data_IF_645968093608
#
_entry.id   IF_645968093608
#
_cell.length_a   1.000
_cell.length_b   1.000
_cell.length_c   1.000
_cell.angle_alpha   90.00
_cell.angle_beta   90.00
_cell.angle_gamma   90.00
#
_symmetry.space_group_name_H-M   'P 1'
#
loop_
_entity.id
_entity.type
_entity.pdbx_description
1 polymer ?
#
# COMPACT_ATOMS: atom_id res chain seq x y z
N UNK A 1 -17.17 -36.46 -60.37
CA UNK A 1 -18.09 -35.60 -59.93
C UNK A 1 -17.52 -35.18 -58.28
N UNK A 2 -17.49 -33.95 -58.19
CA UNK A 2 -16.66 -33.47 -56.74
C UNK A 2 -17.75 -33.01 -56.03
N UNK A 3 -17.69 -32.87 -55.16
CA UNK A 3 -18.82 -32.93 -53.57
C UNK A 3 -17.93 -32.06 -52.66
N UNK A 4 -18.35 -30.53 -52.15
CA UNK A 4 -17.95 -29.46 -51.61
C UNK A 4 -17.99 -30.13 -50.31
N UNK A 5 -17.47 -30.47 -49.29
CA UNK A 5 -17.59 -29.88 -47.60
C UNK A 5 -16.20 -28.72 -46.81
N UNK A 6 -17.16 -27.85 -47.20
CA UNK A 6 -16.68 -26.53 -46.71
C UNK A 6 -16.91 -26.78 -45.73
N UNK A 7 -15.73 -26.29 -44.14
CA UNK A 7 -15.99 -25.15 -42.89
C UNK A 7 -17.26 -25.11 -42.37
N UNK A 8 -16.97 -25.63 -41.45
CA UNK A 8 -17.93 -25.41 -39.73
C UNK A 8 -17.21 -25.74 -39.03
N UNK A 9 -15.75 -25.47 -38.53
CA UNK A 9 -15.29 -25.48 -37.20
C UNK A 9 -13.86 -24.72 -36.59
N UNK A 10 -14.56 -23.25 -36.68
CA UNK A 10 -14.28 -21.89 -36.11
C UNK A 10 -15.15 -21.40 -35.21
N UNK A 11 -15.43 -21.82 -34.23
CA UNK A 11 -16.64 -20.59 -33.59
C UNK A 11 -16.73 -21.00 -32.01
N UNK A 12 -15.63 -22.06 -31.55
CA UNK A 12 -15.67 -22.86 -29.97
C UNK A 12 -14.35 -22.40 -29.22
N UNK A 13 -13.15 -21.34 -29.60
CA UNK A 13 -12.09 -21.19 -28.97
C UNK A 13 -11.94 -19.34 -28.58
N UNK A 14 -13.15 -18.88 -28.20
CA UNK A 14 -13.19 -17.17 -28.46
C UNK A 14 -14.04 -17.17 -26.81
N UNK A 15 -13.92 -18.10 -25.91
CA UNK A 15 -14.32 -17.90 -24.43
C UNK A 15 -13.74 -18.42 -23.23
N UNK A 16 -12.19 -17.96 -23.55
CA UNK A 16 -11.82 -18.22 -22.08
C UNK A 16 -10.84 -17.14 -21.80
N UNK A 17 -11.49 -16.01 -21.60
CA UNK A 17 -11.04 -14.71 -21.44
C UNK A 17 -11.71 -14.20 -20.13
N UNK A 18 -11.91 -15.22 -19.61
CA UNK A 18 -12.35 -14.40 -17.90
C UNK A 18 -11.78 -13.22 -17.91
N UNK A 19 -12.83 -12.09 -17.53
CA UNK A 19 -12.09 -10.57 -17.57
C UNK A 19 -12.62 -11.07 -15.74
N UNK A 20 -11.74 -10.29 -15.33
CA UNK A 20 -12.01 -10.34 -13.51
C UNK A 20 -13.22 -9.18 -13.99
N UNK A 21 -14.55 -9.54 -14.56
CA UNK A 21 -15.40 -8.42 -14.51
C UNK A 21 -16.30 -8.52 -12.85
N UNK A 22 -16.08 -7.13 -12.64
CA UNK A 22 -17.30 -6.87 -10.92
C UNK A 22 -17.85 -8.24 -10.96
N UNK A 23 -18.45 -8.94 -10.06
CA UNK A 23 -20.00 -9.66 -10.04
C UNK A 23 -20.57 -8.74 -9.40
N UNK A 24 -21.35 -7.88 -9.94
CA UNK A 24 -22.46 -6.99 -9.64
C UNK A 24 -23.49 -7.08 -10.57
N UNK A 25 -24.70 -7.25 -10.40
CA UNK A 25 -25.93 -7.61 -10.79
C UNK A 25 -26.80 -6.15 -11.16
N UNK A 26 -27.21 -5.65 -11.75
CA UNK A 26 -27.90 -4.33 -12.06
C UNK A 26 -29.50 -4.77 -11.99
N UNK A 27 -29.96 -4.37 -11.24
CA UNK A 27 -31.95 -5.12 -10.89
C UNK A 27 -32.71 -4.41 -12.35
N UNK A 28 -33.58 -4.87 -12.64
CA UNK A 28 -34.65 -4.01 -13.73
C UNK A 28 -34.90 -2.85 -13.30
N UNK A 29 -34.78 -2.03 -12.20
CA UNK A 29 -34.84 -0.31 -11.92
C UNK A 29 -33.44 -0.07 -11.85
N UNK A 30 -32.56 -1.09 -12.33
CA UNK A 30 -31.47 0.46 -12.67
C UNK A 30 -30.49 0.12 -11.46
N UNK A 31 -30.84 -0.73 -10.33
CA UNK A 31 -29.80 -0.48 -8.88
C UNK A 31 -28.63 -1.53 -9.25
N UNK A 32 -27.62 -1.40 -8.44
CA UNK A 32 -26.22 -1.84 -9.24
C UNK A 32 -26.16 -2.85 -7.42
N UNK A 33 -26.60 -4.24 -7.76
CA UNK A 33 -26.88 -4.98 -6.61
C UNK A 33 -25.02 -5.72 -6.05
N UNK A 34 -24.67 -5.67 -5.04
CA UNK A 34 -23.17 -6.06 -4.67
C UNK A 34 -23.41 -7.20 -3.28
N UNK A 35 -23.39 -8.04 -3.53
CA UNK A 35 -23.97 -8.90 -1.89
C UNK A 35 -24.92 -8.59 -1.01
N UNK A 36 -25.61 -8.59 -1.65
CA UNK A 36 -27.06 -8.62 -0.65
C UNK A 36 -27.35 -7.53 0.01
N UNK A 37 -26.30 -6.55 -0.05
CA UNK A 37 -26.28 -5.05 -0.04
C UNK A 37 -26.67 -4.45 -0.90
N UNK A 38 -27.77 -3.52 -0.62
CA UNK A 38 -29.01 -2.54 -2.00
C UNK A 38 -28.01 -1.06 -1.34
N UNK A 39 -27.33 -1.05 -2.38
CA UNK A 39 -26.64 0.67 -2.18
C UNK A 39 -27.82 1.39 -3.09
N UNK A 40 -28.56 2.15 -2.54
CA UNK A 40 -29.11 3.35 -2.97
C UNK A 40 -28.54 4.74 -3.23
N UNK A 41 -27.01 4.29 -3.58
CA UNK A 41 -26.28 5.71 -4.28
C UNK A 41 -27.08 6.46 -5.43
N UNK A 42 -27.83 7.41 -5.66
CA UNK A 42 -27.95 7.94 -6.89
C UNK A 42 -27.04 8.67 -7.72
N UNK A 43 -26.53 7.43 -8.69
CA UNK A 43 -25.18 8.33 -9.38
C UNK A 43 -25.65 8.92 -10.56
N UNK A 44 -25.38 10.01 -10.21
CA UNK A 44 -26.22 11.22 -11.66
C UNK A 44 -24.75 10.75 -12.55
N UNK A 45 -25.12 9.88 -13.43
CA UNK A 45 -24.07 9.85 -14.79
C UNK A 45 -24.24 11.25 -15.68
N UNK A 46 -23.39 12.16 -15.56
CA UNK A 46 -23.16 13.19 -16.15
C UNK A 46 -22.61 12.64 -17.47
N UNK A 47 -23.21 12.25 -18.65
CA UNK A 47 -22.48 11.89 -19.93
C UNK A 47 -21.78 13.30 -20.52
N UNK A 48 -20.30 13.37 -20.37
CA UNK A 48 -19.60 13.82 -21.46
C UNK A 48 -19.02 13.62 -22.12
N UNK A 49 -19.49 13.94 -23.36
CA UNK A 49 -19.24 13.85 -24.97
C UNK A 49 -18.05 14.59 -25.13
N UNK A 50 -17.10 13.98 -25.53
CA UNK A 50 -15.55 14.26 -25.80
C UNK A 50 -15.59 15.04 -27.02
N UNK A 51 -15.38 16.60 -26.88
CA UNK A 51 -15.08 17.36 -28.11
C UNK A 51 -13.54 17.56 -27.80
N UNK A 52 -12.57 17.14 -28.80
CA UNK A 52 -10.98 17.43 -28.90
C UNK A 52 -10.97 19.07 -28.97
N UNK A 53 -9.94 19.57 -28.29
CA UNK A 53 -9.42 21.03 -28.94
C UNK A 53 -9.35 22.17 -27.66
N UNK A 54 -7.90 22.25 -27.14
CA UNK A 54 -7.45 24.03 -26.95
C UNK A 54 -7.18 23.35 -25.80
N UNK A 55 -5.81 23.59 -25.28
CA UNK A 55 -5.24 23.69 -24.09
C UNK A 55 -5.31 25.05 -23.49
N UNK A 56 -5.81 25.57 -22.80
CA UNK A 56 -5.74 26.87 -21.53
C UNK A 56 -7.32 27.21 -21.08
N UNK A 57 -7.09 26.55 -19.41
CA UNK A 57 -7.41 27.60 -18.59
C UNK A 57 -7.42 27.60 -17.13
N UNK A 58 -6.37 27.95 -16.21
CA UNK A 58 -6.59 27.89 -15.22
C UNK A 58 -7.65 28.61 -14.31
N UNK A 59 -7.60 27.76 -13.08
CA UNK A 59 -8.71 28.05 -11.84
C UNK A 59 -10.53 27.62 -12.17
N UNK A 60 -10.24 27.17 -10.96
CA UNK A 60 -11.41 27.08 -9.67
C UNK A 60 -11.01 26.81 -8.87
N UNK A 61 -10.54 27.69 -7.23
CA UNK A 61 -9.66 27.18 -6.21
C UNK A 61 -11.69 26.61 -5.23
N UNK A 62 -11.85 25.41 -5.71
CA UNK A 62 -13.00 24.87 -5.04
C UNK A 62 -12.79 25.22 -3.04
N UNK A 63 -13.99 25.96 -2.89
CA UNK A 63 -14.17 26.47 -1.22
C UNK A 63 -15.20 25.45 -0.90
N UNK A 64 -14.62 24.11 -0.25
CA UNK A 64 -15.71 23.47 0.19
C UNK A 64 -15.32 23.66 2.32
N UNK A 65 -15.62 24.99 2.35
CA UNK A 65 -15.80 25.17 3.78
C UNK A 65 -17.48 24.49 4.41
N UNK A 66 -17.07 23.13 4.69
CA UNK A 66 -18.39 22.53 5.57
C UNK A 66 -18.70 22.72 6.99
N UNK A 67 -18.69 23.87 6.94
CA UNK A 67 -19.19 24.45 8.86
C UNK A 67 -20.24 23.14 9.27
N UNK A 68 -19.30 22.21 10.07
CA UNK A 68 -20.27 20.90 10.70
C UNK A 68 -20.24 21.58 11.96
N UNK A 69 -21.84 22.21 12.02
CA UNK A 69 -21.89 22.69 13.38
C UNK A 69 -22.50 21.67 14.05
N UNK A 70 -21.70 21.12 15.37
CA UNK A 70 -21.88 20.23 16.54
C UNK A 70 -22.91 20.61 17.05
N UNK A 71 -23.87 20.60 17.25
CA UNK A 71 -24.90 20.68 18.59
C UNK A 71 -24.59 19.61 19.57
N UNK A 72 -24.08 20.09 20.58
CA UNK A 72 -23.77 19.43 21.80
C UNK A 72 -24.91 19.54 22.91
N UNK A 73 -25.62 18.15 23.05
CA UNK A 73 -26.96 18.70 24.06
C UNK A 73 -26.14 17.63 25.35
N UNK A 74 -25.76 18.72 26.72
CA UNK A 74 -25.59 18.81 27.28
C UNK A 74 -26.80 18.23 28.83
N UNK A 75 -26.89 17.24 28.37
CA UNK A 75 -28.13 16.45 29.72
C UNK A 75 -26.80 15.78 30.64
N UNK A 76 -26.74 16.52 31.28
CA UNK A 76 -25.73 16.19 33.00
C UNK A 76 -26.08 17.87 34.11
N UNK A 77 -26.98 17.60 34.62
CA UNK A 77 -27.01 18.29 35.63
C UNK A 77 -25.18 17.52 36.49
N UNK A 78 -24.77 18.87 36.77
CA UNK A 78 -23.89 19.69 37.82
C UNK A 78 -23.74 20.73 38.48
N UNK A 79 -23.74 20.32 40.04
CA UNK A 79 -24.37 21.90 40.80
C UNK A 79 -22.76 22.59 40.83
N UNK A 80 -23.07 23.84 40.64
CA UNK A 80 -22.03 24.59 41.13
C UNK A 80 -21.30 24.75 41.98
N UNK A 81 -19.83 25.33 42.23
CA UNK A 81 -19.39 25.31 43.30
C UNK A 81 -19.94 26.79 43.75
N UNK A 82 -19.60 27.29 45.04
CA UNK A 82 -19.95 28.90 45.68
C UNK A 82 -19.05 29.41 45.80
N UNK A 83 -19.48 30.46 45.22
CA UNK A 83 -19.12 31.79 45.08
C UNK A 83 -18.10 32.30 46.57
N UNK A 84 -17.03 32.56 46.17
CA UNK A 84 -16.42 33.26 47.69
C UNK A 84 -15.82 34.28 47.29
N UNK A 85 -16.61 35.61 46.98
CA UNK A 85 -16.53 36.79 47.05
C UNK A 85 -16.05 37.48 48.20
N UNK A 86 -14.53 37.54 48.89
CA UNK A 86 -13.77 38.32 49.74
C UNK A 86 -12.83 38.57 49.41
N UNK A 87 -12.23 39.94 48.48
CA UNK A 87 -11.00 40.19 48.72
C UNK A 87 -11.18 41.50 48.84
N UNK A 88 -10.75 42.54 49.83
CA UNK A 88 -10.86 44.06 49.96
C UNK A 88 -10.18 44.48 48.63
N UNK A 89 -11.12 45.96 48.57
CA UNK A 89 -10.39 46.56 47.66
C UNK A 89 -9.80 47.77 47.52
N UNK A 90 -8.81 48.27 48.42
CA UNK A 90 -8.18 49.33 48.81
C UNK A 90 -6.36 49.09 48.77
N UNK A 91 -5.86 48.14 48.48
CA UNK A 91 -4.68 47.87 48.00
C UNK A 91 -3.78 48.42 47.26
N UNK A 92 -4.04 48.26 45.49
CA UNK A 92 -3.93 47.80 44.72
C UNK A 92 -4.02 49.56 43.86
N UNK A 93 -4.30 50.35 43.70
CA UNK A 93 -4.17 51.95 42.77
C UNK A 93 -3.03 52.45 42.82
N UNK A 94 -1.83 52.05 43.77
CA UNK A 94 -0.27 53.03 43.52
C UNK A 94 0.20 52.88 43.10
N UNK A 95 0.66 51.60 42.55
CA UNK A 95 1.81 50.90 41.78
C UNK A 95 1.52 51.04 40.60
N UNK A 96 0.48 50.51 39.80
CA UNK A 96 0.30 50.48 38.31
C UNK A 96 0.61 51.31 37.10
N UNK A 97 0.24 52.72 38.22
CA UNK A 97 0.55 54.00 36.92
C UNK A 97 1.90 54.57 36.56
N UNK A 98 3.25 53.69 36.99
CA UNK A 98 4.74 54.22 37.16
C UNK A 98 5.52 53.10 36.02
N UNK A 99 4.97 52.09 35.54
CA UNK A 99 5.85 51.32 34.82
C UNK A 99 5.29 50.99 33.25
N UNK A 100 4.58 51.84 32.70
CA UNK A 100 3.84 51.44 31.04
C UNK A 100 3.75 52.71 30.47
N UNK A 101 5.18 53.62 30.79
CA UNK A 101 4.94 54.83 29.78
C UNK A 101 5.79 54.75 28.94
N UNK A 102 7.10 53.58 28.86
CA UNK A 102 7.80 53.75 28.31
C UNK A 102 8.80 52.30 27.32
N UNK A 103 8.00 51.81 27.06
CA UNK A 103 8.10 50.85 26.03
C UNK A 103 6.85 50.74 24.88
N UNK A 104 7.04 52.13 24.26
CA UNK A 104 6.49 51.98 23.03
C UNK A 104 7.73 51.78 22.31
N UNK A 105 7.57 50.47 21.97
CA UNK A 105 8.42 49.87 20.78
C UNK A 105 7.95 50.44 19.69
N UNK A 106 8.32 51.59 18.93
CA UNK A 106 8.05 52.12 17.73
C UNK A 106 8.33 50.95 16.88
N UNK A 107 7.06 49.95 16.75
CA UNK A 107 7.35 49.10 15.87
C UNK A 107 6.61 49.37 14.07
N UNK A 108 7.52 49.88 13.93
CA UNK A 108 7.86 50.03 12.70
C UNK A 108 6.89 48.73 11.32
N UNK A 109 5.69 49.63 11.17
CA UNK A 109 4.62 48.59 10.54
C UNK A 109 4.84 48.40 9.25
N UNK A 110 5.83 48.89 8.31
CA UNK A 110 6.33 48.24 7.01
C UNK A 110 7.10 47.06 7.44
N UNK A 111 8.00 46.96 8.67
CA UNK A 111 8.54 45.65 9.30
C UNK A 111 7.49 44.72 9.44
N UNK A 112 6.31 44.82 10.11
CA UNK A 112 5.82 43.93 10.51
C UNK A 112 4.66 43.50 9.03
N UNK A 113 4.25 44.25 8.03
CA UNK A 113 3.93 43.79 7.15
C UNK A 113 4.63 42.76 6.14
N UNK A 114 6.11 43.26 6.00
CA UNK A 114 7.04 41.86 5.25
C UNK A 114 7.19 40.66 6.18
N UNK A 115 6.84 40.71 7.46
CA UNK A 115 6.97 39.72 8.28
C UNK A 115 6.25 38.44 7.86
N UNK A 116 5.32 39.29 7.88
CA UNK A 116 3.81 38.43 7.81
C UNK A 116 3.57 38.01 6.28
N UNK A 117 3.63 38.96 5.59
CA UNK A 117 3.81 38.78 3.90
C UNK A 117 4.77 37.52 3.66
N UNK A 118 6.11 37.55 3.93
CA UNK A 118 7.31 36.77 4.32
C UNK A 118 6.70 35.05 4.60
N UNK A 119 5.91 35.18 5.78
CA UNK A 119 5.51 34.07 6.27
C UNK A 119 4.11 33.41 5.88
N UNK A 120 3.28 34.32 4.91
CA UNK A 120 1.97 33.97 3.88
C UNK A 120 2.74 33.03 2.85
N UNK A 121 4.00 33.79 1.97
CA UNK A 121 4.27 33.34 1.02
C UNK A 121 5.38 32.02 1.65
N UNK A 122 6.18 31.71 2.49
CA UNK A 122 6.51 30.69 3.08
C UNK A 122 5.61 29.38 2.85
N UNK A 123 3.85 29.41 3.42
CA UNK A 123 3.00 28.74 3.97
C UNK A 123 2.60 28.46 2.47
N UNK A 124 2.52 29.49 1.58
CA UNK A 124 2.30 28.94 0.20
C UNK A 124 2.78 27.89 -0.46
N UNK A 125 4.57 28.01 -0.42
CA UNK A 125 5.81 27.34 -0.90
C UNK A 125 5.47 26.18 -0.40
N UNK A 126 5.70 26.04 1.19
CA UNK A 126 5.32 24.66 1.31
C UNK A 126 4.09 23.85 1.42
N UNK A 127 3.06 24.47 1.37
CA UNK A 127 1.54 23.43 0.75
C UNK A 127 1.54 23.15 -0.54
N UNK A 128 2.05 23.81 -1.64
CA UNK A 128 2.50 22.82 -3.00
C UNK A 128 3.54 22.31 -2.52
N UNK A 129 5.10 22.09 -1.64
CA UNK A 129 6.01 21.52 -1.74
C UNK A 129 5.42 19.71 -1.03
N UNK A 130 4.39 19.91 -0.18
CA UNK A 130 3.37 19.11 0.39
C UNK A 130 2.70 18.00 -0.42
N UNK A 131 2.06 18.87 -1.01
CA UNK A 131 0.89 18.13 -2.46
C UNK A 131 2.00 17.54 -3.22
N UNK A 132 3.04 17.44 -3.52
CA UNK A 132 4.22 17.47 -4.58
C UNK A 132 4.82 15.89 -3.64
N UNK A 133 5.06 16.37 -2.60
CA UNK A 133 5.54 14.90 -1.77
C UNK A 133 4.77 13.51 -1.77
N UNK A 134 3.30 14.09 -1.59
CA UNK A 134 2.05 13.70 -1.58
C UNK A 134 2.01 12.73 -3.04
N UNK A 135 2.13 13.41 -4.06
CA UNK A 135 1.72 13.18 -5.52
C UNK A 135 3.18 11.75 -5.85
N UNK A 136 4.38 12.39 -5.69
CA UNK A 136 5.20 11.71 -5.53
C UNK A 136 5.31 10.15 -4.67
N UNK A 137 5.11 10.28 -3.71
CA UNK A 137 5.05 9.29 -3.05
C UNK A 137 3.40 8.01 -3.28
N UNK A 138 2.36 8.81 -4.01
CA UNK A 138 1.78 7.98 -4.47
C UNK A 138 1.94 7.45 -5.73
N UNK A 139 2.79 7.84 -6.44
CA UNK A 139 3.52 7.53 -7.66
C UNK A 139 4.61 6.40 -7.37
N UNK A 140 5.22 6.23 -6.51
CA UNK A 140 6.25 4.99 -5.95
C UNK A 140 5.68 4.05 -5.46
N UNK A 141 4.48 4.27 -4.63
CA UNK A 141 3.37 3.09 -4.50
C UNK A 141 2.41 2.63 -5.57
N UNK A 142 2.43 3.20 -6.76
CA UNK A 142 2.30 2.90 -8.13
C UNK A 142 2.78 1.79 -8.89
N UNK A 143 4.27 2.31 -8.49
CA UNK A 143 5.59 1.40 -9.41
C UNK A 143 6.03 0.46 -8.82
N UNK A 144 5.85 0.18 -7.43
CA UNK A 144 6.43 -1.00 -6.61
C UNK A 144 5.23 -2.32 -6.68
N UNK A 145 4.04 -1.67 -6.78
CA UNK A 145 2.88 -2.52 -7.09
C UNK A 145 2.74 -2.97 -8.70
N UNK A 146 3.31 -1.87 -9.94
CA UNK A 146 3.70 -2.49 -11.31
C UNK A 146 4.51 -3.47 -11.25
N UNK A 147 5.51 -3.49 -9.97
CA UNK A 147 7.21 -3.73 -10.62
C UNK A 147 6.61 -5.63 -9.55
N UNK A 148 6.38 -5.29 -8.93
CA UNK A 148 5.20 -6.75 -7.88
C UNK A 148 4.40 -7.61 -9.14
N UNK A 149 3.32 -7.01 -9.59
CA UNK A 149 2.24 -7.25 -10.19
C UNK A 149 3.43 -7.76 -11.90
N UNK A 150 4.74 -6.98 -12.40
CA UNK A 150 4.90 -7.63 -12.97
C UNK A 150 5.81 -9.03 -12.56
N UNK A 151 6.29 -9.59 -11.69
CA UNK A 151 7.15 -10.01 -11.15
C UNK A 151 6.35 -11.66 -10.78
N UNK A 152 5.17 -11.57 -10.53
CA UNK A 152 4.10 -12.28 -10.15
C UNK A 152 3.34 -12.57 -11.56
N UNK A 153 3.46 -12.11 -12.59
CA UNK A 153 2.93 -12.66 -14.12
C UNK A 153 4.50 -13.25 -14.59
N UNK A 154 5.62 -12.91 -14.44
CA UNK A 154 6.93 -13.89 -15.11
C UNK A 154 7.05 -15.27 -14.34
N UNK A 155 6.76 -15.04 -13.02
CA UNK A 155 6.17 -16.37 -11.69
C UNK A 155 5.40 -17.25 -12.86
N UNK A 156 4.60 -16.85 -12.49
CA UNK A 156 3.28 -17.40 -13.37
C UNK A 156 3.73 -18.27 -15.04
N UNK A 157 4.01 -17.06 -16.04
CA UNK A 157 4.60 -17.22 -16.97
C UNK A 157 5.63 -19.06 -16.54
N UNK A 158 6.62 -18.83 -16.06
CA UNK A 158 7.51 -19.96 -15.62
C UNK A 158 6.70 -21.18 -15.39
N UNK A 159 5.75 -20.91 -14.35
CA UNK A 159 4.85 -22.00 -14.02
C UNK A 159 4.42 -22.59 -14.86
N UNK A 160 3.43 -21.86 -15.83
CA UNK A 160 2.64 -22.09 -17.26
C UNK A 160 3.44 -22.76 -18.02
N UNK A 161 5.04 -22.46 -18.74
CA UNK A 161 6.00 -23.32 -18.89
C UNK A 161 6.38 -24.96 -18.51
N UNK A 162 6.37 -25.21 -17.56
CA UNK A 162 6.72 -25.97 -16.23
C UNK A 162 5.52 -27.11 -16.88
N UNK A 163 3.87 -26.98 -16.27
CA UNK A 163 2.84 -27.75 -16.57
C UNK A 163 2.57 -27.89 -18.09
N UNK A 164 2.70 -26.97 -19.26
CA UNK A 164 3.20 -27.61 -20.39
C UNK A 164 3.77 -28.80 -20.93
N UNK A 165 5.52 -28.32 -19.91
CA UNK A 165 6.30 -29.43 -20.26
C UNK A 165 6.10 -31.14 -19.46
N UNK A 166 5.47 -30.50 -18.58
CA UNK A 166 4.94 -31.78 -17.79
C UNK A 166 3.56 -32.85 -18.38
N UNK A 167 2.71 -32.17 -19.09
CA UNK A 167 1.93 -33.04 -19.62
C UNK A 167 2.70 -33.07 -21.37
N UNK A 168 3.22 -32.62 -21.68
CA UNK A 168 4.06 -33.13 -22.73
C UNK A 168 4.86 -34.88 -22.25
N UNK A 169 5.54 -34.37 -21.64
CA UNK A 169 6.39 -36.11 -20.73
C UNK A 169 5.05 -36.62 -20.43
N UNK A 170 3.67 -36.32 -19.93
CA UNK A 170 2.89 -37.45 -19.51
C UNK A 170 2.25 -38.51 -20.54
N UNK A 171 1.87 -37.62 -21.72
CA UNK A 171 1.47 -37.55 -23.24
C UNK A 171 2.11 -38.41 -23.91
N UNK A 172 3.65 -38.08 -23.78
CA UNK A 172 5.05 -39.03 -24.44
C UNK A 172 4.84 -40.66 -23.77
N UNK A 173 4.76 -40.52 -22.41
CA UNK A 173 4.49 -41.77 -21.66
C UNK A 173 3.37 -42.80 -21.96
N UNK A 174 2.26 -42.29 -22.23
CA UNK A 174 1.17 -42.89 -22.40
C UNK A 174 0.81 -43.39 -23.80
N UNK A 175 1.90 -42.59 -24.56
CA UNK A 175 1.67 -42.83 -26.31
C UNK A 175 3.09 -44.18 -26.39
N UNK A 176 4.01 -43.92 -25.50
CA UNK A 176 5.22 -45.08 -25.73
C UNK A 176 4.17 -46.53 -25.14
N UNK A 177 3.83 -46.08 -23.79
CA UNK A 177 3.11 -47.31 -23.13
C UNK A 177 2.01 -48.34 -24.09
N UNK A 178 1.04 -46.95 -24.76
CA UNK A 178 0.22 -47.82 -25.66
C UNK A 178 0.64 -48.24 -27.03
N UNK A 179 2.27 -47.71 -27.47
CA UNK A 179 2.85 -48.39 -28.63
C UNK A 179 3.53 -50.26 -27.94
N UNK A 180 3.77 -49.55 -26.79
CA UNK A 180 4.60 -51.21 -26.16
C UNK A 180 3.36 -52.09 -26.25
N UNK A 181 2.49 -51.63 -25.85
CA UNK A 181 1.23 -53.03 -25.48
C UNK A 181 0.76 -53.46 -27.11
N UNK A 182 0.62 -52.80 -27.92
CA UNK A 182 0.58 -52.93 -29.72
C UNK A 182 1.81 -53.91 -29.86
N UNK A 183 2.83 -53.44 -29.91
CA UNK A 183 4.30 -54.44 -30.41
C UNK A 183 4.07 -55.90 -29.52
N UNK A 184 3.65 -56.25 -27.87
CA UNK A 184 3.59 -57.02 -27.49
C UNK A 184 1.91 -58.04 -28.11
N UNK A 185 1.59 -57.48 -28.67
CA UNK A 185 0.20 -58.19 -29.64
C UNK A 185 0.89 -58.80 -30.63
N UNK A 186 1.67 -58.36 -31.52
CA UNK A 186 2.30 -58.84 -32.41
C UNK A 186 2.74 -59.62 -33.09
N UNK A 187 3.33 -59.96 -32.15
CA UNK A 187 4.17 -61.72 -32.08
C UNK A 187 3.30 -62.61 -31.59
N UNK A 188 2.66 -63.19 -32.80
CA UNK A 188 2.01 -64.25 -32.53
C UNK A 188 2.86 -65.11 -31.99
N UNK A 189 3.03 -66.37 -31.45
CA UNK A 189 3.86 -67.12 -31.17
C UNK A 189 4.06 -68.13 -32.18
N UNK A 190 4.82 -67.87 -32.84
CA UNK A 190 5.02 -68.91 -34.53
C UNK A 190 6.40 -69.99 -33.42
N UNK A 191 5.66 -70.87 -33.51
CA UNK A 191 6.68 -71.98 -33.18
C UNK A 191 8.10 -71.87 -33.44
N UNK A 192 9.16 -71.84 -32.72
CA UNK A 192 10.51 -72.06 -32.39
C UNK A 192 10.47 -73.09 -33.92
N UNK A 193 11.18 -72.77 -35.00
CA UNK A 193 11.37 -73.54 -36.26
C UNK A 193 13.44 -72.96 -36.46
N UNK A 194 14.05 -73.36 -36.27
CA UNK A 194 15.65 -73.41 -35.79
C UNK A 194 15.83 -73.45 -37.41
N UNK A 195 16.81 -72.35 -37.58
CA UNK A 195 17.85 -72.03 -38.40
C UNK A 195 18.74 -71.04 -38.61
N UNK A 196 20.03 -70.69 -38.61
CA UNK A 196 20.81 -69.58 -38.84
C UNK A 196 21.05 -69.38 -39.98
N UNK A 197 21.79 -68.12 -40.05
CA UNK A 197 22.70 -67.34 -41.47
C UNK A 197 22.14 -67.04 -42.01
N UNK A 198 22.28 -65.41 -42.57
CA UNK A 198 23.00 -65.02 -43.49
C UNK A 198 22.93 -63.36 -43.14
N UNK A 199 23.81 -62.36 -43.76
CA UNK A 199 24.30 -61.24 -43.27
C UNK A 199 23.99 -60.09 -44.00
N UNK A 200 24.67 -58.87 -43.83
CA UNK A 200 24.40 -57.47 -44.49
C UNK A 200 23.34 -56.79 -44.72
N UNK A 201 23.46 -55.57 -44.27
CA UNK A 201 25.12 -54.40 -44.59
C UNK A 201 24.34 -53.34 -44.48
N UNK A 202 25.56 -52.10 -43.55
CA UNK A 202 25.36 -50.63 -44.23
C UNK A 202 24.53 -49.55 -43.54
N UNK A 203 24.61 -48.20 -43.45
CA UNK A 203 24.17 -47.10 -43.93
C UNK A 203 25.60 -46.07 -43.02
N UNK A 204 26.64 -45.53 -43.63
CA UNK A 204 27.19 -44.81 -42.92
C UNK A 204 26.25 -43.13 -42.87
N UNK A 205 26.69 -42.35 -42.18
CA UNK A 205 26.30 -40.92 -42.58
C UNK A 205 27.21 -40.05 -41.28
N UNK A 206 27.83 -39.38 -41.90
CA UNK A 206 28.61 -37.70 -41.79
C UNK A 206 27.98 -37.02 -40.80
N UNK A 207 28.34 -36.34 -39.82
CA UNK A 207 29.87 -35.76 -40.04
C UNK A 207 29.36 -34.38 -39.01
N UNK A 208 30.27 -33.67 -38.19
CA UNK A 208 30.54 -32.73 -37.44
C UNK A 208 31.14 -32.45 -36.44
N UNK A 209 32.30 -32.71 -36.09
CA UNK A 209 33.22 -32.69 -35.08
C UNK A 209 33.78 -31.07 -34.63
N UNK A 210 33.25 -30.50 -33.72
CA UNK A 210 33.67 -29.45 -32.73
C UNK A 210 34.82 -30.22 -31.70
N UNK A 211 35.72 -29.54 -32.18
CA UNK A 211 36.72 -29.77 -30.55
C UNK A 211 36.50 -29.18 -29.11
N UNK A 212 35.90 -30.02 -28.68
CA UNK A 212 35.83 -29.43 -27.03
C UNK A 212 36.86 -30.97 -26.67
N UNK A 213 37.52 -30.14 -25.83
CA UNK A 213 38.83 -31.26 -25.54
C UNK A 213 37.56 -32.03 -23.67
N UNK A 214 38.05 -33.29 -24.49
CA UNK A 214 37.53 -34.43 -23.63
C UNK A 214 37.43 -34.06 -22.21
N UNK A 215 36.81 -32.88 -21.11
CA UNK A 215 36.66 -33.19 -19.80
C UNK A 215 36.18 -34.75 -19.64
N UNK A 216 37.12 -34.88 -18.08
CA UNK A 216 37.38 -35.96 -17.77
C UNK A 216 35.96 -36.45 -17.07
N UNK A 217 35.10 -37.04 -17.82
CA UNK A 217 33.33 -38.06 -17.13
C UNK A 217 34.11 -38.34 -16.34
N UNK A 218 33.44 -37.88 -15.02
CA UNK A 218 33.38 -38.16 -13.73
C UNK A 218 32.70 -39.42 -13.62
N UNK A 219 32.93 -40.40 -13.36
CA UNK A 219 32.31 -42.06 -13.13
C UNK A 219 31.46 -41.64 -12.00
N UNK A 220 29.90 -40.84 -11.71
CA UNK A 220 29.61 -40.80 -10.82
C UNK A 220 28.69 -42.06 -10.51
N UNK A 221 28.35 -42.28 -9.27
CA UNK A 221 27.80 -43.67 -9.23
C UNK A 221 26.57 -43.42 -9.21
N UNK A 222 25.10 -44.21 -9.46
CA UNK A 222 24.13 -44.25 -9.88
C UNK A 222 23.12 -43.82 -8.43
N UNK A 223 24.07 -44.38 -6.70
CA UNK A 223 23.45 -43.74 -5.62
C UNK A 223 23.96 -42.99 -4.89
N UNK A 224 25.12 -42.30 -5.69
CA UNK A 224 25.22 -40.83 -5.71
C UNK A 224 24.29 -40.18 -6.10
N UNK A 225 24.16 -40.04 -7.33
CA UNK A 225 23.25 -39.30 -8.10
C UNK A 225 21.65 -39.41 -7.40
N UNK A 226 21.05 -40.45 -7.05
CA UNK A 226 19.84 -40.79 -6.13
C UNK A 226 20.16 -39.80 -4.87
N UNK A 227 21.03 -40.02 -4.08
CA UNK A 227 21.57 -39.24 -2.78
C UNK A 227 21.24 -37.42 -2.83
N UNK A 228 22.22 -37.22 -3.86
CA UNK A 228 22.02 -35.74 -4.58
C UNK A 228 20.37 -35.41 -5.03
N UNK A 229 19.77 -36.21 -5.31
CA UNK A 229 18.29 -35.89 -5.77
C UNK A 229 17.54 -35.86 -4.53
N UNK A 230 17.58 -36.46 -3.68
CA UNK A 230 16.95 -36.64 -2.29
C UNK A 230 17.50 -35.20 -1.24
N UNK A 231 18.76 -35.39 -1.37
CA UNK A 231 19.18 -33.93 -0.43
C UNK A 231 18.53 -32.63 -1.18
N UNK A 232 18.98 -32.38 -2.64
CA UNK A 232 17.90 -31.50 -3.04
C UNK A 232 16.68 -31.33 -2.30
N UNK A 233 15.52 -32.34 -2.69
CA UNK A 233 14.38 -32.57 -2.82
C UNK A 233 14.47 -31.80 -0.92
N UNK A 234 14.90 -32.35 0.05
CA UNK A 234 14.73 -32.38 1.45
C UNK A 234 15.00 -31.07 1.35
N UNK A 235 16.43 -30.00 1.06
CA UNK A 235 16.17 -28.68 0.51
C UNK A 235 15.29 -27.77 0.30
N UNK A 236 14.89 -28.38 -0.99
CA UNK A 236 13.65 -27.98 -1.07
C UNK A 236 12.46 -27.30 -0.74
N UNK A 237 12.12 -28.87 0.01
CA UNK A 237 11.20 -28.36 1.07
C UNK A 237 11.34 -27.57 2.34
N UNK A 238 12.17 -27.71 3.09
CA UNK A 238 12.83 -27.01 4.17
C UNK A 238 12.86 -25.62 3.64
N UNK A 239 12.99 -25.17 2.60
CA UNK A 239 13.17 -23.36 2.10
C UNK A 239 11.75 -23.24 1.88
N UNK A 240 11.05 -23.72 1.44
CA UNK A 240 9.07 -23.47 1.17
C UNK A 240 8.67 -23.74 2.54
N UNK A 241 8.97 -24.53 3.64
CA UNK A 241 8.74 -24.43 5.12
C UNK A 241 8.73 -23.10 5.89
N UNK A 242 10.54 -22.70 5.56
CA UNK A 242 11.04 -21.49 6.02
C UNK A 242 10.75 -20.49 5.70
N UNK A 243 10.34 -20.10 4.41
CA UNK A 243 9.38 -19.00 3.81
C UNK A 243 8.06 -18.96 4.29
N UNK A 244 7.24 -19.85 4.51
CA UNK A 244 5.82 -19.93 5.43
C UNK A 244 6.33 -19.56 6.82
N UNK A 245 7.06 -20.44 7.29
CA UNK A 245 6.86 -19.56 8.91
C UNK A 245 7.44 -18.24 9.20
N UNK A 246 8.91 -17.83 8.12
CA UNK A 246 8.89 -16.61 8.04
C UNK A 246 7.82 -15.13 7.41
N UNK A 247 6.74 -15.64 6.73
CA UNK A 247 5.86 -15.20 6.40
C UNK A 247 4.70 -14.81 7.57
N UNK A 248 4.89 -16.48 8.46
CA UNK A 248 4.05 -15.87 9.45
C UNK A 248 4.37 -15.31 10.90
N UNK A 249 5.93 -14.94 11.32
CA UNK A 249 5.99 -14.38 11.95
C UNK A 249 6.23 -12.79 11.70
N UNK A 250 6.67 -12.89 10.24
CA UNK A 250 6.39 -11.14 9.80
C UNK A 250 5.11 -10.92 10.15
N UNK A 251 3.50 -11.58 10.01
CA UNK A 251 2.78 -10.75 10.46
C UNK A 251 2.25 -10.65 11.58
N UNK A 252 2.95 -11.99 12.21
CA UNK A 252 2.53 -11.54 13.75
C UNK A 252 3.26 -10.30 14.25
N UNK A 253 4.67 -10.09 13.87
CA UNK A 253 5.36 -8.83 14.18
C UNK A 253 4.86 -7.68 14.02
N UNK A 254 3.67 -7.51 12.79
CA UNK A 254 3.49 -6.58 12.23
C UNK A 254 2.20 -6.18 13.12
N UNK A 255 1.45 -7.11 13.12
CA UNK A 255 0.23 -7.05 14.44
C UNK A 255 0.67 -6.55 15.66
N UNK A 256 1.52 -6.76 16.17
CA UNK A 256 2.47 -7.00 17.61
C UNK A 256 2.78 -4.79 17.53
N UNK A 257 3.46 -4.83 16.00
CA UNK A 257 4.01 -3.18 16.41
C UNK A 257 2.54 -2.35 16.31
N UNK A 258 2.00 -3.01 15.11
CA UNK A 258 0.57 -2.16 15.20
C UNK A 258 -0.81 -1.55 16.37
N UNK A 259 -0.54 -2.59 17.04
CA UNK A 259 -0.85 -2.74 18.58
C UNK A 259 -0.17 -1.35 19.43
N UNK A 260 1.17 -1.55 19.26
CA UNK A 260 2.29 -0.87 20.02
C UNK A 260 2.16 0.53 19.53
N UNK A 261 1.87 0.93 18.16
CA UNK A 261 1.69 2.08 17.90
C UNK A 261 0.44 2.61 18.65
N UNK A 262 -0.47 2.00 17.92
CA UNK A 262 -2.15 2.52 18.80
C UNK A 262 -1.93 2.86 20.19
N UNK A 263 -1.28 2.18 21.04
CA UNK A 263 -0.84 2.18 22.52
C UNK A 263 -0.62 3.78 22.56
N UNK A 264 0.60 3.95 21.74
CA UNK A 264 1.31 5.35 21.79
C UNK A 264 0.85 6.37 21.71
N UNK A 265 0.31 6.22 20.17
CA UNK A 265 -0.78 7.13 20.18
C UNK A 265 -2.28 7.22 21.03
N UNK A 266 -2.83 6.73 21.47
CA UNK A 266 -3.77 6.41 22.41
C UNK A 266 -3.16 7.70 23.71
N UNK A 267 -1.68 7.11 24.47
CA UNK A 267 -1.24 7.75 25.48
C UNK A 267 -0.68 9.11 25.06
N UNK A 268 0.08 9.31 23.94
CA UNK A 268 0.21 11.02 23.13
C UNK A 268 -1.50 11.49 23.22
N UNK A 269 -2.39 10.60 22.56
CA UNK A 269 -3.68 11.32 22.97
C UNK A 269 -4.28 11.74 24.72
N UNK A 270 -3.88 11.04 25.40
CA UNK A 270 -4.36 11.39 26.81
C UNK A 270 -3.76 12.61 27.36
N UNK A 271 -2.33 12.58 26.89
CA UNK A 271 -1.51 13.35 27.61
C UNK A 271 -1.94 14.92 26.56
N UNK A 272 -2.18 15.14 25.55
CA UNK A 272 -2.71 16.19 24.65
C UNK A 272 -4.46 16.44 25.52
N UNK A 273 -5.25 15.71 25.59
CA UNK A 273 -6.31 15.85 26.33
C UNK A 273 -6.14 16.40 27.18
N UNK A 274 -5.57 16.13 28.50
CA UNK A 274 -5.26 16.08 29.88
C UNK A 274 -4.88 17.70 30.53
N UNK A 275 -3.91 18.07 28.73
CA UNK A 275 -3.41 19.49 28.76
C UNK A 275 -4.73 20.82 27.72
N UNK A 276 -5.35 20.37 27.18
CA UNK A 276 -6.35 20.62 26.57
C UNK A 276 -7.07 22.10 27.76
N UNK A 277 -7.35 21.33 28.65
CA UNK A 277 -8.13 22.45 29.83
C UNK A 277 -7.02 23.23 30.58
N UNK A 278 -5.86 22.76 30.20
CA UNK A 278 -4.66 23.94 30.98
C UNK A 278 -4.31 24.93 29.82
N UNK A 279 -4.57 24.91 28.88
CA UNK A 279 -4.57 25.55 27.74
C UNK A 279 -5.41 27.21 28.26
N UNK A 280 -4.79 27.91 28.19
CA UNK A 280 -5.55 29.86 28.23
C UNK A 280 -6.80 29.55 27.23
N UNK A 281 -8.16 29.38 27.50
CA UNK A 281 -9.11 29.33 26.24
C UNK A 281 -8.83 30.67 25.25
N UNK A 282 -9.07 30.13 24.68
CA UNK A 282 -8.75 31.12 22.90
C UNK A 282 -9.89 32.41 23.88
N UNK A 283 -9.26 34.21 23.22
CA UNK A 283 -9.70 34.69 23.71
C UNK A 283 -10.99 34.97 22.99
N UNK A 284 -12.38 35.00 22.90
CA UNK A 284 -13.31 35.05 22.58
C UNK A 284 -13.16 36.19 20.89
N UNK A 285 -12.81 35.67 20.35
CA UNK A 285 -13.16 36.56 19.12
C UNK A 285 -14.31 37.18 18.90
N UNK A 286 -14.48 38.83 18.95
CA UNK A 286 -15.31 39.55 18.76
C UNK A 286 -16.06 40.46 20.13
N UNK A 287 -14.77 40.14 21.29
CA UNK A 287 -15.16 41.02 22.30
C UNK A 287 -15.68 42.51 22.39
N UNK A 288 -15.46 43.09 20.88
CA UNK A 288 -15.33 44.74 20.89
C UNK A 288 -14.16 45.73 21.20
N UNK A 289 -14.97 46.56 21.63
CA UNK A 289 -14.00 47.89 22.33
C UNK A 289 -13.45 47.24 23.55
N UNK A 290 -14.25 46.46 24.48
CA UNK A 290 -13.85 45.51 25.77
C UNK A 290 -12.24 45.38 25.64
N UNK A 291 -11.50 44.38 24.42
CA UNK A 291 -10.26 44.08 24.23
C UNK A 291 -9.74 45.86 23.89
N UNK A 292 -9.95 47.00 23.48
CA UNK A 292 -9.54 48.07 23.43
C UNK A 292 -9.36 48.43 25.09
N UNK A 293 -10.46 48.56 26.22
CA UNK A 293 -10.03 48.80 27.46
C UNK A 293 -8.91 48.38 27.93
N UNK A 294 -7.75 48.79 28.39
CA UNK A 294 -6.49 47.45 28.52
C UNK A 294 -6.99 46.58 29.89
N UNK A 295 -6.71 45.24 29.85
CA UNK A 295 -6.30 44.75 30.87
C UNK A 295 -5.88 45.44 32.02
N UNK A 296 -6.57 45.49 33.41
CA UNK A 296 -6.10 45.81 34.34
C UNK A 296 -5.69 44.25 35.05
N UNK A 297 -5.69 43.06 33.90
CA UNK A 297 -5.44 41.72 34.76
C UNK A 297 -3.96 42.17 35.08
N UNK A 298 -3.77 41.48 36.04
CA UNK A 298 -2.43 41.12 36.98
C UNK A 298 -1.94 40.25 35.90
N UNK A 299 -0.65 40.45 35.26
CA UNK A 299 0.26 40.13 34.48
C UNK A 299 0.90 39.00 34.86
N UNK A 300 0.47 38.13 34.73
CA UNK A 300 0.93 36.66 35.07
C UNK A 300 2.46 36.84 35.09
N UNK A 301 2.80 36.92 36.32
CA UNK A 301 4.69 36.86 36.80
C UNK A 301 4.78 35.39 36.83
N UNK A 302 5.07 34.79 35.94
CA UNK A 302 6.11 33.34 36.05
C UNK A 302 6.46 33.03 37.32
N UNK A 303 6.10 32.41 38.44
CA UNK A 303 5.89 32.24 39.78
C UNK A 303 7.27 31.39 40.23
N UNK A 304 8.10 30.24 38.74
CA UNK A 304 8.94 30.01 39.12
C UNK A 304 10.04 30.49 38.22
N UNK A 305 11.63 31.26 39.12
CA UNK A 305 12.07 31.74 38.27
C UNK A 305 13.09 31.32 37.27
N UNK A 306 13.55 31.51 35.96
CA UNK A 306 14.29 30.68 35.73
C UNK A 306 15.53 30.42 35.82
N UNK A 307 15.87 28.55 36.45
CA UNK A 307 16.77 28.50 37.20
C UNK A 307 18.03 27.85 35.97
N UNK A 308 19.00 28.98 35.61
CA UNK A 308 19.65 28.77 34.45
C UNK A 308 20.37 27.34 34.84
N UNK A 309 20.64 26.53 33.52
CA UNK A 309 21.31 25.08 33.17
C UNK A 309 22.47 25.36 34.56
N UNK A 310 21.89 24.76 35.50
CA UNK A 310 23.37 24.51 36.56
C UNK A 310 24.41 23.77 35.58
N UNK A 311 25.60 24.25 35.92
CA UNK A 311 26.79 23.89 34.96
C UNK A 311 26.82 22.54 35.80
N UNK A 312 26.88 21.35 34.84
CA UNK A 312 27.29 20.19 35.13
C UNK A 312 28.72 19.95 35.17
N UNK A 313 29.23 19.54 36.60
CA UNK A 313 30.76 19.34 36.83
C UNK A 313 30.92 18.10 35.84
N UNK A 314 31.99 18.89 34.61
CA UNK A 314 32.64 18.06 33.88
C UNK A 314 33.54 17.36 34.47
N UNK A 315 33.03 15.76 34.59
CA UNK A 315 34.32 14.47 35.27
C UNK A 315 34.88 14.07 34.01
#
# INVERSE_FOLDING_TARGET
>A
MLKSLSCTHTHLFRQKLQKMAFCGHVSSSGQIVLRDEIFTSRTRVARSSSSRDSPNSMSSLGQNTTTRTYFFKDDGGNPSPPTTDNWSQDGLQRWENRHMKGIKVDRQPEAAYEKWYSAKRRQLLEKQRRIKEEQDFKQQGTEERKELARMCYDQWLKDKSRQAANLQLENHIQEAAMKASIALRKNPLVPLRKNPLVSASSSLGSGRSFSTAPKPIRKVSKDEIRRVVEDWWLRKQGQQQAQREEKRRAMLSKVLEEEQRRQDAQAAWSKWMSNVDARPKPVPLNQGMDSLRGTISQLYVNPTPWMGAVNQPRM
#
